data_IF_497953025059
#
_entry.id   IF_497953025059
#
_cell.length_a   1.000
_cell.length_b   1.000
_cell.length_c   1.000
_cell.angle_alpha   90.00
_cell.angle_beta   90.00
_cell.angle_gamma   90.00
#
_symmetry.space_group_name_H-M   'P 1'
#
loop_
_entity.id
_entity.type
_entity.pdbx_description
1 polymer ?
#
# COMPACT_ATOMS: atom_id res chain seq x y z
N UNK A 1 -34.74 -3.80 -23.01
CA UNK A 1 -34.18 -2.63 -23.30
C UNK A 1 -35.20 -2.09 -22.59
N UNK A 2 -34.26 -1.32 -21.23
CA UNK A 2 -35.07 -0.10 -20.51
C UNK A 2 -35.18 0.93 -21.49
N UNK A 3 -36.27 1.51 -21.49
CA UNK A 3 -36.30 3.20 -21.97
C UNK A 3 -35.23 4.05 -21.59
N UNK A 4 -35.38 5.20 -22.17
CA UNK A 4 -34.37 6.31 -21.55
C UNK A 4 -34.88 6.93 -20.52
N UNK A 5 -36.36 7.09 -20.33
CA UNK A 5 -36.84 7.72 -19.71
C UNK A 5 -37.29 7.23 -18.44
N UNK A 6 -37.14 5.85 -18.66
CA UNK A 6 -37.34 5.05 -17.37
C UNK A 6 -36.43 4.61 -16.48
N UNK A 7 -34.93 4.13 -17.26
CA UNK A 7 -33.55 4.67 -16.16
C UNK A 7 -33.11 5.53 -16.11
N UNK A 8 -33.66 6.67 -16.71
CA UNK A 8 -33.68 8.16 -15.89
C UNK A 8 -34.26 7.75 -14.54
N UNK A 9 -35.55 7.89 -14.45
CA UNK A 9 -36.74 7.95 -13.12
C UNK A 9 -35.97 6.41 -12.19
N UNK A 10 -35.40 5.17 -12.91
CA UNK A 10 -34.54 4.55 -11.71
C UNK A 10 -33.19 5.10 -11.20
N UNK A 11 -32.52 6.12 -11.88
CA UNK A 11 -32.00 6.56 -11.18
C UNK A 11 -31.77 7.63 -10.35
N UNK A 12 -32.98 8.28 -10.61
CA UNK A 12 -33.61 9.22 -9.82
C UNK A 12 -33.73 8.78 -8.28
N UNK A 13 -34.54 7.47 -8.61
CA UNK A 13 -35.11 6.96 -7.04
C UNK A 13 -34.02 6.07 -6.46
N UNK A 14 -33.27 5.58 -6.73
CA UNK A 14 -31.66 5.03 -6.49
C UNK A 14 -30.90 6.28 -5.48
N UNK A 15 -31.03 7.38 -6.11
CA UNK A 15 -30.41 8.81 -5.49
C UNK A 15 -31.33 9.21 -4.48
N UNK A 16 -32.65 9.53 -4.02
CA UNK A 16 -33.59 10.05 -3.84
C UNK A 16 -34.62 9.43 -2.94
N UNK A 17 -34.43 8.33 -3.20
CA UNK A 17 -35.95 7.25 -2.09
C UNK A 17 -35.73 7.49 -1.06
N UNK A 18 -37.01 7.61 0.04
CA UNK A 18 -36.32 7.79 1.65
C UNK A 18 -36.10 6.66 2.09
N UNK A 19 -36.62 5.58 1.05
CA UNK A 19 -36.76 3.99 2.05
C UNK A 19 -34.82 3.64 1.57
N UNK A 20 -34.05 3.19 2.44
CA UNK A 20 -33.12 2.18 2.19
C UNK A 20 -32.99 1.39 1.65
N UNK A 21 -34.11 0.52 1.41
CA UNK A 21 -34.13 -0.95 1.07
C UNK A 21 -34.31 -0.89 -0.38
N UNK A 22 -35.06 0.24 -1.15
CA UNK A 22 -35.37 0.82 -1.89
C UNK A 22 -34.24 1.40 -3.04
N UNK A 23 -33.28 1.81 -2.48
CA UNK A 23 -32.32 2.52 -3.04
C UNK A 23 -31.20 0.87 -3.83
N UNK A 24 -31.35 0.49 -1.92
CA UNK A 24 -30.27 -0.84 -1.86
C UNK A 24 -30.79 -2.12 -2.66
N UNK A 25 -31.89 -1.92 -3.18
CA UNK A 25 -32.47 -2.99 -4.11
C UNK A 25 -32.11 -2.58 -5.49
N UNK A 26 -32.21 -1.21 -5.79
CA UNK A 26 -31.74 -0.67 -7.28
C UNK A 26 -30.13 -1.27 -7.42
N UNK A 27 -29.34 -0.61 -6.16
CA UNK A 27 -28.12 -0.83 -6.47
C UNK A 27 -27.43 -2.19 -6.93
N UNK A 28 -28.33 -3.17 -6.07
CA UNK A 28 -28.00 -4.83 -6.17
C UNK A 28 -28.80 -5.31 -8.12
N UNK A 29 -29.76 -4.50 -8.13
CA UNK A 29 -30.56 -5.61 -9.43
C UNK A 29 -30.32 -4.15 -10.74
N UNK A 30 -29.80 -3.07 -10.66
CA UNK A 30 -29.62 -2.25 -12.00
C UNK A 30 -28.97 -3.06 -12.82
N UNK A 31 -28.30 -2.89 -14.02
CA UNK A 31 -27.43 -3.12 -15.04
C UNK A 31 -26.39 -1.80 -15.00
N UNK A 32 -25.15 -3.03 -14.56
CA UNK A 32 -23.99 -1.96 -14.36
C UNK A 32 -23.69 -2.02 -15.48
N UNK A 33 -23.94 -0.53 -16.48
CA UNK A 33 -23.52 0.09 -17.90
C UNK A 33 -22.68 1.57 -17.43
N UNK A 34 -21.81 1.86 -18.84
CA UNK A 34 -21.35 2.96 -18.23
C UNK A 34 -22.03 4.16 -18.10
N UNK A 35 -23.43 4.05 -18.12
CA UNK A 35 -24.12 5.47 -17.81
C UNK A 35 -25.14 5.39 -16.63
N UNK A 36 -25.55 3.89 -15.61
CA UNK A 36 -25.25 3.75 -14.90
C UNK A 36 -24.23 3.63 -13.67
N UNK A 37 -23.20 3.29 -13.38
CA UNK A 37 -21.76 2.84 -12.79
C UNK A 37 -21.84 4.05 -11.88
N UNK A 38 -21.83 5.54 -12.74
CA UNK A 38 -21.40 6.43 -12.15
C UNK A 38 -22.15 6.67 -10.52
N UNK A 39 -23.46 6.75 -10.92
CA UNK A 39 -24.66 6.55 -9.99
C UNK A 39 -24.71 5.53 -9.12
N UNK A 40 -24.75 4.58 -9.35
CA UNK A 40 -24.13 3.22 -8.60
C UNK A 40 -23.32 3.61 -7.32
N UNK A 41 -21.95 3.91 -7.90
CA UNK A 41 -20.60 4.36 -7.17
C UNK A 41 -21.13 4.73 -5.96
N UNK A 42 -22.11 6.15 -6.44
CA UNK A 42 -22.34 7.27 -5.55
C UNK A 42 -22.69 6.31 -4.14
N UNK A 43 -23.22 5.50 -4.15
CA UNK A 43 -24.21 4.59 -2.73
C UNK A 43 -22.84 4.23 -1.66
N UNK A 44 -21.57 4.70 -2.08
CA UNK A 44 -20.46 4.67 -1.40
C UNK A 44 -20.70 5.74 -0.26
N UNK A 45 -21.17 6.45 -0.64
CA UNK A 45 -21.53 7.91 0.78
C UNK A 45 -23.21 7.82 1.12
N UNK A 46 -23.80 6.59 0.89
CA UNK A 46 -24.95 6.62 1.16
C UNK A 46 -25.41 6.78 2.73
N UNK A 47 -26.21 7.30 2.95
CA UNK A 47 -26.68 6.82 4.97
C UNK A 47 -27.01 6.05 5.23
N UNK A 48 -27.38 4.95 4.35
CA UNK A 48 -27.51 3.92 5.30
C UNK A 48 -26.16 3.15 5.06
N UNK A 49 -25.62 2.38 6.38
CA UNK A 49 -24.68 1.54 6.37
C UNK A 49 -25.03 0.44 5.36
N UNK A 50 -26.11 -0.50 5.84
CA UNK A 50 -26.15 -1.83 4.82
C UNK A 50 -26.23 -1.48 3.33
N UNK A 51 -26.86 -0.47 2.75
CA UNK A 51 -26.12 0.30 1.60
C UNK A 51 -25.29 0.35 1.14
N UNK A 52 -24.20 0.79 1.88
CA UNK A 52 -22.94 1.32 1.42
C UNK A 52 -22.39 -0.46 1.32
N UNK A 53 -22.54 -0.95 2.81
CA UNK A 53 -21.74 -2.52 2.55
C UNK A 53 -22.38 -3.23 1.46
N UNK A 54 -23.61 -3.08 0.94
CA UNK A 54 -23.90 -3.89 -0.27
C UNK A 54 -22.40 -3.61 -1.58
N UNK A 55 -22.78 -2.18 -1.71
CA UNK A 55 -21.80 -1.98 -2.80
C UNK A 55 -20.68 -2.23 -2.77
N UNK A 56 -19.75 -2.71 -1.32
CA UNK A 56 -18.64 -3.50 -1.85
C UNK A 56 -18.46 -4.61 -1.43
N UNK A 57 -19.24 -5.46 -1.21
CA UNK A 57 -19.50 -7.04 -0.66
C UNK A 57 -20.14 -7.51 -2.10
N UNK A 58 -21.11 -6.85 -2.72
CA UNK A 58 -22.44 -7.34 -4.13
C UNK A 58 -22.33 -6.10 -5.14
N UNK A 59 -21.79 -5.38 -5.21
CA UNK A 59 -21.77 -4.55 -6.68
C UNK A 59 -20.18 -4.52 -7.58
N UNK A 60 -19.45 -4.34 -6.76
CA UNK A 60 -18.08 -4.03 -6.87
C UNK A 60 -17.57 -5.83 -7.60
N UNK A 61 -17.98 -6.82 -6.62
CA UNK A 61 -17.55 -8.23 -6.86
C UNK A 61 -18.08 -8.44 -8.54
N UNK A 62 -19.34 -7.85 -8.77
CA UNK A 62 -19.67 -7.94 -10.22
C UNK A 62 -19.49 -6.95 -10.88
N UNK A 63 -18.87 -5.63 -11.17
CA UNK A 63 -18.33 -5.12 -11.75
C UNK A 63 -17.17 -5.54 -12.66
N UNK A 64 -16.60 -7.53 -12.95
CA UNK A 64 -15.72 -7.47 -13.21
C UNK A 64 -14.27 -7.14 -12.65
N UNK A 65 -13.10 -7.06 -13.93
CA UNK A 65 -12.24 -6.52 -13.72
C UNK A 65 -12.05 -4.78 -12.68
N UNK A 66 -11.44 -4.42 -11.57
CA UNK A 66 -11.67 -3.34 -10.72
C UNK A 66 -10.55 -2.11 -11.78
N UNK A 67 -9.36 -2.72 -12.27
CA UNK A 67 -8.91 -2.14 -13.11
C UNK A 67 -9.61 -0.96 -14.65
N UNK A 68 -10.69 -1.29 -14.54
CA UNK A 68 -11.71 -0.91 -15.52
C UNK A 68 -12.33 1.02 -14.72
N UNK A 69 -12.23 1.03 -13.64
CA UNK A 69 -12.34 2.20 -12.40
C UNK A 69 -10.87 3.21 -12.54
N UNK A 70 -10.99 4.50 -12.96
CA UNK A 70 -10.64 5.39 -12.78
C UNK A 70 -9.75 5.46 -11.42
N UNK A 71 -8.45 5.34 -11.78
CA UNK A 71 -6.84 5.45 -10.74
C UNK A 71 -7.82 6.50 -9.49
N UNK A 72 -8.43 7.72 -9.82
CA UNK A 72 -9.14 8.48 -8.76
C UNK A 72 -10.30 7.59 -7.84
N UNK A 73 -11.36 6.93 -9.04
CA UNK A 73 -11.86 6.61 -8.31
C UNK A 73 -11.53 5.08 -7.29
N UNK A 74 -10.95 4.49 -7.75
CA UNK A 74 -10.03 3.28 -6.72
C UNK A 74 -9.75 3.85 -5.91
N UNK A 75 -8.97 4.91 -5.60
CA UNK A 75 -8.89 5.72 -4.12
C UNK A 75 -9.76 5.86 -3.59
N UNK A 76 -10.47 6.42 -4.01
CA UNK A 76 -11.78 7.26 -3.36
C UNK A 76 -12.82 5.69 -2.69
N UNK A 77 -13.15 5.08 -3.42
CA UNK A 77 -13.78 4.08 -2.57
C UNK A 77 -13.05 3.04 -2.06
N UNK A 78 -11.50 2.44 -2.27
CA UNK A 78 -10.90 1.99 -0.61
C UNK A 78 -10.80 3.16 0.34
N UNK A 79 -10.52 4.24 0.12
CA UNK A 79 -10.26 4.84 1.40
C UNK A 79 -11.76 5.07 2.57
N UNK A 80 -13.04 5.33 1.53
CA UNK A 80 -14.67 5.69 2.17
C UNK A 80 -14.82 4.43 2.87
N UNK A 81 -13.99 3.05 2.13
CA UNK A 81 -14.86 1.67 2.13
C UNK A 81 -13.90 1.46 4.05
N UNK A 82 -12.96 1.24 4.27
CA UNK A 82 -11.72 1.26 4.56
C UNK A 82 -11.79 2.12 5.96
N UNK A 83 -12.11 3.52 5.78
CA UNK A 83 -12.31 4.28 6.61
C UNK A 83 -14.15 4.61 6.94
N UNK A 84 -14.92 3.41 6.95
CA UNK A 84 -15.91 3.72 7.10
C UNK A 84 -15.88 3.59 8.58
N UNK A 85 -17.10 4.55 8.72
CA UNK A 85 -17.46 4.33 10.60
C UNK A 85 -18.13 3.09 11.20
N UNK A 86 -18.65 2.24 9.93
CA UNK A 86 -19.54 0.95 10.22
C UNK A 86 -18.39 -0.10 10.00
N UNK A 87 -18.26 -1.26 11.15
CA UNK A 87 -17.44 -1.90 11.04
C UNK A 87 -17.84 -3.12 10.14
N UNK A 88 -18.80 -3.00 9.88
CA UNK A 88 -19.69 -4.68 8.31
C UNK A 88 -19.11 -3.67 7.07
N UNK A 89 -19.04 -2.03 6.91
CA UNK A 89 -18.30 -1.71 5.90
C UNK A 89 -17.05 -1.59 5.49
N UNK A 90 -16.09 -1.39 6.66
CA UNK A 90 -15.07 -1.39 7.09
C UNK A 90 -14.65 -2.97 6.24
N UNK A 91 -14.90 -4.23 7.07
CA UNK A 91 -14.80 -6.07 6.69
C UNK A 91 -15.04 -5.71 5.42
N UNK A 92 -16.45 -5.38 4.65
CA UNK A 92 -16.21 -5.78 3.38
C UNK A 92 -15.43 -4.95 2.30
N UNK A 93 -14.86 -3.84 2.34
CA UNK A 93 -14.22 -3.01 1.36
C UNK A 93 -12.49 -4.07 1.51
N UNK A 94 -12.42 -4.50 3.33
CA UNK A 94 -11.04 -5.01 3.47
C UNK A 94 -11.04 -6.53 2.49
N UNK A 95 -12.14 -7.04 2.33
CA UNK A 95 -12.56 -8.52 2.31
C UNK A 95 -12.68 -7.73 0.70
N UNK A 96 -12.83 -7.16 -0.20
CA UNK A 96 -13.01 -6.70 -1.50
C UNK A 96 -11.58 -6.75 -2.11
N UNK A 97 -10.64 -6.00 -1.65
CA UNK A 97 -9.26 -5.95 -1.49
C UNK A 97 -8.73 -7.33 -1.44
N UNK A 98 -8.09 -7.46 -0.54
CA UNK A 98 -7.34 -9.11 -0.53
C UNK A 98 -8.05 -10.35 -1.05
N UNK A 99 -9.26 -10.25 -1.37
CA UNK A 99 -9.88 -11.50 -2.29
C UNK A 99 -9.98 -11.55 -3.86
N UNK A 100 -10.73 -10.53 -3.79
CA UNK A 100 -11.52 -9.76 -5.32
C UNK A 100 -10.11 -9.06 -6.09
N UNK A 101 -10.15 -8.29 -5.19
CA UNK A 101 -8.85 -7.52 -6.45
C UNK A 101 -7.40 -7.90 -6.52
N UNK A 102 -7.11 -8.48 -5.63
CA UNK A 102 -6.13 -9.25 -6.08
C UNK A 102 -5.80 -10.08 -6.98
N UNK A 103 -7.39 -10.57 -7.08
CA UNK A 103 -7.55 -12.12 -8.06
C UNK A 103 -7.37 -11.33 -9.11
N UNK A 104 -7.83 -10.04 -9.66
CA UNK A 104 -8.04 -9.72 -10.64
C UNK A 104 -6.79 -9.28 -11.45
N UNK A 105 -5.19 -9.23 -10.58
CA UNK A 105 -4.16 -8.72 -10.91
C UNK A 105 -3.42 -9.96 -11.26
N UNK A 106 -3.49 -11.02 -10.09
CA UNK A 106 -3.19 -12.37 -9.94
C UNK A 106 -3.24 -13.62 -10.97
N UNK A 107 -4.80 -13.11 -11.61
CA UNK A 107 -4.99 -13.93 -12.67
C UNK A 107 -6.53 -14.47 -12.19
N UNK A 108 -7.36 -15.11 -13.58
CA UNK A 108 -8.42 -16.04 -12.97
C UNK A 108 -7.73 -17.32 -13.64
N UNK A 109 -8.23 -18.01 -12.12
CA UNK A 109 -7.95 -19.38 -12.24
C UNK A 109 -9.02 -20.17 -13.37
N UNK A 110 -8.28 -21.09 -14.13
CA UNK A 110 -8.52 -21.86 -15.18
C UNK A 110 -9.98 -22.74 -14.53
N UNK A 111 -10.25 -22.87 -13.77
CA UNK A 111 -11.46 -23.63 -12.82
C UNK A 111 -11.63 -22.97 -11.82
N UNK A 112 -13.01 -22.65 -12.07
CA UNK A 112 -14.03 -22.24 -10.54
C UNK A 112 -13.08 -22.70 -9.43
N UNK A 113 -13.05 -21.76 -8.78
CA UNK A 113 -12.41 -22.12 -6.76
C UNK A 113 -13.99 -22.68 -6.32
N UNK A 114 -13.68 -23.36 -5.56
CA UNK A 114 -14.94 -24.09 -4.87
C UNK A 114 -15.29 -22.78 -3.78
N UNK A 115 -16.40 -22.97 -3.51
CA UNK A 115 -17.13 -21.58 -2.28
C UNK A 115 -16.10 -21.57 -0.89
N UNK A 116 -16.02 -20.45 -1.03
CA UNK A 116 -15.08 -19.65 0.42
C UNK A 116 -13.24 -19.95 -0.25
N UNK A 117 -13.00 -20.61 -0.88
CA UNK A 117 -11.67 -20.60 -1.31
C UNK A 117 -11.14 -19.72 -2.32
N UNK A 118 -9.61 -19.03 -1.82
CA UNK A 118 -9.53 -17.71 -2.35
C UNK A 118 -8.40 -18.35 -3.48
N UNK A 119 -7.69 -17.59 -4.27
CA UNK A 119 -6.49 -18.03 -5.10
C UNK A 119 -5.48 -18.24 -4.90
N UNK A 120 -4.67 -19.20 -4.80
CA UNK A 120 -2.89 -19.21 -4.20
C UNK A 120 -2.30 -18.03 -4.28
N UNK A 121 -1.18 -17.46 -3.34
CA UNK A 121 -0.45 -16.55 -3.30
C UNK A 121 0.44 -16.45 -5.15
N UNK A 122 0.13 -14.85 -5.55
CA UNK A 122 1.44 -14.71 -6.20
C UNK A 122 1.73 -13.42 -5.99
N UNK A 123 2.90 -13.24 -6.36
CA UNK A 123 3.57 -12.41 -5.84
C UNK A 123 3.57 -10.91 -6.89
N UNK A 124 3.54 -11.54 -8.00
CA UNK A 124 3.28 -10.45 -9.39
C UNK A 124 1.99 -9.58 -9.38
N UNK A 125 1.28 -11.02 -8.77
CA UNK A 125 -0.39 -10.13 -8.96
C UNK A 125 -0.54 -8.86 -7.29
N UNK A 126 0.42 -9.29 -6.83
CA UNK A 126 0.23 -8.36 -5.49
C UNK A 126 1.18 -7.35 -6.03
N UNK A 127 2.24 -7.33 -6.37
CA UNK A 127 3.13 -5.88 -6.99
C UNK A 127 2.05 -5.23 -7.90
N UNK A 128 1.32 -5.83 -9.02
CA UNK A 128 0.93 -5.69 -9.90
C UNK A 128 -0.41 -4.63 -9.04
N UNK A 129 -1.20 -5.26 -8.37
CA UNK A 129 -2.00 -4.84 -7.20
C UNK A 129 -2.13 -3.52 -6.89
N UNK A 130 -0.65 -3.30 -6.25
CA UNK A 130 -0.10 -2.25 -5.81
C UNK A 130 -0.18 -1.16 -6.75
N UNK A 131 0.63 -1.61 -7.80
CA UNK A 131 1.23 -0.62 -8.73
C UNK A 131 -0.51 0.15 -9.09
N UNK A 132 -1.73 -0.76 -9.34
CA UNK A 132 -2.88 -0.42 -9.99
C UNK A 132 -3.40 0.69 -8.95
N UNK A 133 -3.67 0.96 -7.60
CA UNK A 133 -3.58 1.86 -6.64
C UNK A 133 -2.53 2.45 -6.51
N UNK A 134 -1.69 3.45 -7.35
CA UNK A 134 -0.68 4.01 -7.30
C UNK A 134 -0.29 4.30 -5.94
N UNK A 135 1.00 3.25 -5.53
CA UNK A 135 1.56 3.16 -4.14
C UNK A 135 2.29 4.33 -3.89
N UNK A 136 3.17 4.47 -5.24
CA UNK A 136 3.65 6.35 -5.01
C UNK A 136 3.25 7.17 -4.08
N UNK A 137 1.82 7.06 -4.31
CA UNK A 137 0.63 8.70 -3.81
C UNK A 137 0.17 7.62 -3.26
N UNK A 138 -0.20 6.56 -2.35
CA UNK A 138 -0.97 6.29 -1.77
C UNK A 138 -0.37 5.72 -0.83
N UNK A 139 0.81 5.12 -0.80
CA UNK A 139 1.28 4.51 0.39
C UNK A 139 2.72 5.58 1.18
N UNK A 140 2.27 6.43 1.16
CA UNK A 140 2.64 7.90 1.95
C UNK A 140 2.08 7.72 3.17
N UNK A 141 2.71 8.66 4.07
CA UNK A 141 1.68 8.67 5.88
C UNK A 141 0.37 9.23 5.55
N UNK A 142 -0.77 8.44 6.07
CA UNK A 142 -1.81 8.45 5.87
C UNK A 142 -2.60 7.84 4.63
N UNK A 143 -1.41 7.44 4.24
CA UNK A 143 -2.02 6.78 2.57
C UNK A 143 -3.07 6.01 3.29
N UNK A 144 -4.38 5.73 2.09
CA UNK A 144 -4.73 4.17 1.98
C UNK A 144 -4.19 3.13 2.05
N UNK A 145 -2.72 3.10 1.25
CA UNK A 145 -2.62 1.82 0.92
C UNK A 145 -1.60 1.27 2.35
N UNK A 146 -1.48 2.20 3.62
CA UNK A 146 -0.75 1.66 4.37
C UNK A 146 -1.79 0.66 4.86
N UNK A 147 -3.42 1.07 5.06
CA UNK A 147 -4.24 0.66 5.67
C UNK A 147 -4.95 -0.26 5.31
N UNK A 148 -5.15 -0.04 3.33
CA UNK A 148 -5.59 -1.72 2.52
C UNK A 148 -4.01 -2.84 2.91
N UNK A 149 -2.97 -2.33 2.90
CA UNK A 149 -2.04 -3.47 2.86
C UNK A 149 -2.29 -4.09 4.53
N UNK A 150 -2.38 -3.46 5.33
CA UNK A 150 -2.06 -4.04 6.72
C UNK A 150 -3.49 -5.22 7.15
N UNK A 151 -4.87 -4.74 6.52
CA UNK A 151 -5.74 -5.42 6.33
C UNK A 151 -5.66 -6.42 5.78
N UNK A 152 -4.85 -6.81 3.73
CA UNK A 152 -4.21 -7.53 3.57
C UNK A 152 -2.95 -8.63 4.03
N UNK A 153 -2.39 -8.33 5.05
CA UNK A 153 -1.74 -9.45 5.36
C UNK A 153 -2.51 -9.72 6.40
N UNK A 154 -3.04 -9.32 7.34
CA UNK A 154 -3.86 -9.88 8.13
C UNK A 154 -4.86 -10.99 7.77
N UNK A 155 -5.62 -10.70 6.40
CA UNK A 155 -6.65 -11.25 6.06
C UNK A 155 -5.79 -12.46 5.56
N UNK A 156 -5.16 -12.43 5.15
CA UNK A 156 -4.21 -13.28 4.07
C UNK A 156 -3.00 -14.21 4.43
N UNK A 157 -3.23 -15.22 5.39
CA UNK A 157 -1.99 -15.79 6.32
C UNK A 157 -1.32 -16.71 5.05
N UNK A 158 -1.88 -16.83 4.16
CA UNK A 158 -1.14 -17.82 2.91
C UNK A 158 -0.02 -16.94 2.22
N UNK A 159 -0.25 -15.73 1.78
CA UNK A 159 0.35 -14.86 1.62
C UNK A 159 1.73 -14.01 2.65
N UNK A 160 1.58 -14.32 3.97
CA UNK A 160 2.69 -14.14 4.50
C UNK A 160 3.60 -15.71 4.44
N UNK A 161 2.95 -16.42 4.36
CA UNK A 161 4.24 -17.84 4.76
C UNK A 161 4.81 -17.91 3.41
N UNK A 162 3.91 -17.40 2.06
CA UNK A 162 4.20 -17.74 0.57
C UNK A 162 5.61 -16.91 0.32
N UNK A 163 5.54 -15.29 0.58
CA UNK A 163 6.44 -14.02 0.59
C UNK A 163 7.46 -14.47 0.55
N UNK A 164 8.84 -14.26 -0.26
CA UNK A 164 10.54 -14.14 -0.41
C UNK A 164 10.95 -13.35 -0.17
N UNK A 165 11.64 -12.40 0.29
CA UNK A 165 12.40 -11.94 0.59
C UNK A 165 13.96 -11.63 0.12
N UNK A 166 14.04 -12.83 -1.25
CA UNK A 166 15.87 -12.93 -1.23
C UNK A 166 16.39 -12.07 -1.61
N UNK A 167 17.84 -12.28 -1.74
CA UNK A 167 19.10 -11.44 -2.52
C UNK A 167 18.44 -10.57 -3.52
N UNK A 168 17.74 -11.50 -4.77
CA UNK A 168 17.28 -10.75 -6.15
C UNK A 168 15.68 -10.01 -5.76
N UNK A 169 15.08 -10.26 -4.95
CA UNK A 169 14.04 -9.51 -4.42
C UNK A 169 14.66 -7.92 -3.92
N UNK A 170 15.88 -8.08 -2.99
CA UNK A 170 16.34 -6.57 -2.57
C UNK A 170 17.43 -6.25 -3.71
N UNK A 171 18.44 -6.68 -4.70
CA UNK A 171 18.54 -6.10 -5.71
C UNK A 171 17.80 -5.65 -6.56
N UNK A 172 16.51 -6.27 -7.10
CA UNK A 172 15.51 -5.71 -8.04
C UNK A 172 14.09 -5.08 -7.36
N UNK A 173 14.19 -3.55 -6.48
CA UNK A 173 13.13 -3.18 -5.69
C UNK A 173 12.95 -2.49 -7.11
N UNK A 174 11.27 -2.77 -6.58
CA UNK A 174 10.03 -1.48 -7.25
C UNK A 174 9.79 -0.80 -6.38
N UNK A 175 9.00 0.00 -6.37
CA UNK A 175 8.00 0.82 -5.20
C UNK A 175 7.10 0.01 -4.95
N UNK A 176 6.19 -0.78 -5.69
CA UNK A 176 5.54 -1.40 -5.37
C UNK A 176 6.10 -3.08 -4.29
N UNK A 177 7.23 -3.33 -5.05
CA UNK A 177 8.15 -4.47 -3.96
C UNK A 177 8.20 -4.31 -2.57
N UNK A 178 9.29 -2.96 -2.41
CA UNK A 178 9.57 -2.24 -1.59
C UNK A 178 8.39 -2.08 -0.68
N UNK A 179 7.10 -1.29 -0.80
CA UNK A 179 6.00 -1.33 -0.18
C UNK A 179 5.50 -2.51 0.09
N UNK A 180 5.58 -3.87 -0.36
CA UNK A 180 4.53 -5.21 0.28
C UNK A 180 5.47 -5.20 0.93
N UNK A 181 7.23 -5.17 1.08
CA UNK A 181 7.89 -5.60 2.10
C UNK A 181 7.90 -4.79 4.00
N UNK A 182 7.81 -3.23 3.03
CA UNK A 182 7.84 -2.30 4.48
C UNK A 182 6.43 -2.72 4.88
N UNK A 183 5.13 -2.80 4.51
CA UNK A 183 3.89 -2.99 5.08
C UNK A 183 3.89 -4.67 5.67
N UNK A 184 4.06 -5.79 4.86
CA UNK A 184 4.56 -6.97 5.70
C UNK A 184 5.34 -7.09 7.02
N UNK A 185 6.62 -6.07 7.08
CA UNK A 185 7.28 -6.10 8.42
C UNK A 185 6.97 -4.99 9.33
N UNK A 186 6.04 -4.19 9.05
CA UNK A 186 4.66 -3.32 9.97
C UNK A 186 3.74 -3.80 10.50
N UNK A 187 3.38 -5.02 9.77
CA UNK A 187 1.86 -5.30 10.68
C UNK A 187 2.51 -6.94 10.66
N UNK A 188 3.47 -7.25 11.32
CA UNK A 188 4.22 -8.67 11.89
C UNK A 188 4.56 -7.88 12.96
N UNK A 189 5.57 -7.13 13.51
CA UNK A 189 5.73 -6.26 14.54
C UNK A 189 4.82 -5.25 15.35
N UNK A 190 3.77 -5.24 14.37
CA UNK A 190 2.80 -3.79 14.94
C UNK A 190 1.60 -5.16 15.50
N UNK A 191 1.80 -6.27 15.43
CA UNK A 191 0.15 -7.28 16.01
C UNK A 191 0.35 -7.75 17.30
N UNK A 192 2.05 -7.75 18.19
CA UNK A 192 1.75 -7.69 19.29
C UNK A 192 1.75 -9.56 19.65
N UNK A 193 2.30 -10.17 18.31
CA UNK A 193 2.36 -12.07 18.26
C UNK A 193 3.89 -12.38 17.93
N UNK A 194 4.18 -13.19 19.21
CA UNK A 194 5.17 -13.31 19.06
C UNK A 194 5.76 -14.84 17.87
N UNK A 195 4.75 -15.08 17.31
CA UNK A 195 5.22 -15.96 16.20
C UNK A 195 4.94 -14.62 15.16
N UNK A 196 4.35 -13.89 14.56
CA UNK A 196 4.64 -13.11 13.77
C UNK A 196 5.85 -12.50 13.98
N UNK A 197 6.27 -11.91 14.52
CA UNK A 197 7.57 -11.59 15.16
C UNK A 197 8.61 -12.37 14.70
N UNK A 198 8.57 -13.63 14.49
CA UNK A 198 9.36 -14.69 14.48
C UNK A 198 9.47 -14.52 13.08
N UNK A 199 8.44 -14.96 12.27
CA UNK A 199 8.10 -14.74 10.73
C UNK A 199 8.65 -13.78 10.07
N UNK A 200 8.77 -12.61 10.56
CA UNK A 200 9.30 -10.78 10.42
C UNK A 200 10.68 -11.37 10.19
N UNK A 201 11.45 -11.44 11.61
CA UNK A 201 12.91 -12.30 11.76
C UNK A 201 13.60 -13.02 10.72
N UNK A 202 12.90 -13.88 10.35
CA UNK A 202 13.10 -15.33 9.68
C UNK A 202 13.55 -14.92 8.00
N UNK A 203 11.96 -13.90 7.63
CA UNK A 203 12.07 -13.78 6.52
C UNK A 203 12.31 -12.05 6.15
N UNK A 204 12.95 -11.06 7.30
CA UNK A 204 13.72 -10.08 6.88
C UNK A 204 14.76 -10.30 6.71
N UNK A 205 16.17 -9.38 5.88
CA UNK A 205 17.67 -9.55 6.28
C UNK A 205 17.79 -8.87 7.66
N UNK A 206 19.14 -9.14 8.34
CA UNK A 206 19.60 -8.75 9.40
C UNK A 206 20.50 -7.11 8.86
N UNK A 207 20.31 -6.72 10.64
CA UNK A 207 20.60 -4.98 9.66
C UNK A 207 22.04 -4.97 8.74
N UNK A 208 22.99 -5.53 8.80
CA UNK A 208 24.25 -5.34 8.34
C UNK A 208 23.54 -5.60 6.64
N UNK A 209 23.38 -6.57 6.24
CA UNK A 209 22.57 -6.91 5.00
C UNK A 209 21.25 -5.65 4.61
N UNK A 210 20.65 -5.26 5.08
CA UNK A 210 19.96 -4.12 4.81
C UNK A 210 20.54 -2.59 4.73
N UNK A 211 21.59 -2.50 5.77
CA UNK A 211 22.02 -1.24 5.57
C UNK A 211 23.01 -1.31 4.50
N UNK A 212 23.59 -2.27 3.68
CA UNK A 212 23.95 -2.65 2.61
C UNK A 212 23.04 -2.59 0.94
N UNK A 213 22.10 -2.91 1.24
CA UNK A 213 20.59 -2.54 0.46
C UNK A 213 20.54 -1.29 0.20
N UNK A 214 20.41 -0.04 1.64
CA UNK A 214 19.61 1.40 1.80
C UNK A 214 20.83 1.83 1.17
N UNK A 215 22.12 1.65 1.74
CA UNK A 215 23.18 2.22 0.64
C UNK A 215 23.17 2.36 -0.78
N UNK A 216 23.13 1.17 -1.33
CA UNK A 216 22.73 0.86 -2.68
C UNK A 216 22.02 1.76 -3.33
N UNK A 217 20.60 1.86 -2.66
CA UNK A 217 19.15 3.08 -2.89
C UNK A 217 19.98 4.32 -2.93
N UNK A 218 20.41 4.78 -1.69
CA UNK A 218 20.46 6.06 -1.34
C UNK A 218 21.69 6.87 -2.90
N UNK A 219 22.66 5.52 -2.97
CA UNK A 219 23.64 6.09 -4.27
C UNK A 219 22.69 6.39 -5.31
N UNK A 220 21.64 5.09 -6.40
CA UNK A 220 21.02 5.31 -7.15
C UNK A 220 20.10 6.23 -7.15
N UNK A 221 19.42 6.93 -5.76
CA UNK A 221 18.98 8.40 -5.81
C UNK A 221 19.89 9.45 -5.52
N UNK A 222 21.23 9.82 -5.16
CA UNK A 222 21.93 10.59 -5.20
C UNK A 222 22.12 10.83 -6.69
N UNK A 223 22.69 9.76 -7.66
CA UNK A 223 22.62 9.76 -8.76
C UNK A 223 21.65 10.44 -9.76
N UNK A 224 20.56 9.84 -9.36
CA UNK A 224 19.21 10.41 -10.21
C UNK A 224 19.17 11.92 -9.55
N UNK A 225 19.40 12.12 -8.52
CA UNK A 225 19.47 13.78 -8.02
C UNK A 225 20.42 14.42 -8.83
N UNK A 226 21.69 14.20 -8.81
CA UNK A 226 22.37 14.53 -10.39
C UNK A 226 22.29 15.30 -10.95
N UNK A 227 21.43 13.96 -11.70
CA UNK A 227 20.80 14.19 -13.33
C UNK A 227 19.71 14.96 -13.39
N UNK A 228 19.04 14.72 -12.86
CA UNK A 228 17.93 16.39 -12.58
C UNK A 228 18.38 17.18 -12.28
N UNK A 229 18.97 17.90 -11.78
CA UNK A 229 19.71 19.10 -11.68
C UNK A 229 20.68 19.43 -13.18
N UNK A 230 20.77 19.19 -13.62
CA UNK A 230 21.79 18.92 -14.80
C UNK A 230 20.85 19.18 -15.69
N UNK A 231 19.21 18.81 -15.77
CA UNK A 231 18.88 18.64 -17.11
C UNK A 231 18.40 19.99 -17.43
N UNK A 232 17.87 20.66 -18.59
CA UNK A 232 17.76 21.57 -19.53
C UNK A 232 16.31 21.90 -19.55
N UNK A 233 15.74 22.83 -18.94
CA UNK A 233 14.18 23.12 -19.36
C UNK A 233 13.92 22.87 -21.09
N UNK A 234 13.13 22.15 -21.32
CA UNK A 234 13.01 21.55 -23.06
C UNK A 234 13.18 20.15 -23.48
N UNK A 235 13.85 19.12 -22.45
CA UNK A 235 14.70 18.00 -22.83
C UNK A 235 13.00 17.24 -23.02
N UNK A 236 12.96 16.66 -23.99
CA UNK A 236 11.91 15.89 -24.40
C UNK A 236 11.49 14.06 -23.27
N UNK A 237 12.57 14.01 -22.46
CA UNK A 237 12.37 13.25 -21.38
C UNK A 237 12.66 13.75 -19.99
N UNK A 238 11.71 14.28 -19.16
CA UNK A 238 12.09 14.53 -17.80
C UNK A 238 12.14 13.46 -16.87
N UNK A 239 12.78 13.47 -16.50
CA UNK A 239 13.22 12.87 -15.31
C UNK A 239 12.92 13.18 -14.47
N UNK A 240 12.42 12.42 -13.52
CA UNK A 240 12.08 12.61 -11.83
C UNK A 240 12.46 11.86 -11.01
N UNK A 241 12.51 11.56 -9.58
CA UNK A 241 13.43 11.10 -8.29
C UNK A 241 12.12 10.49 -7.43
N UNK A 242 10.67 10.65 -8.52
CA UNK A 242 9.87 10.31 -7.18
C UNK A 242 9.56 8.84 -6.43
N UNK A 243 10.35 7.79 -7.86
CA UNK A 243 9.94 6.12 -7.44
C UNK A 243 11.81 5.42 -6.54
N UNK A 244 12.44 6.38 -6.97
CA UNK A 244 13.50 6.47 -5.72
C UNK A 244 13.55 7.07 -4.92
N UNK A 245 13.30 8.15 -4.31
CA UNK A 245 12.71 8.48 -3.19
C UNK A 245 11.66 8.03 -2.22
N UNK A 246 10.81 7.59 -3.01
CA UNK A 246 9.91 6.41 -2.30
C UNK A 246 11.02 5.27 -2.02
N UNK A 247 11.31 4.52 -3.11
CA UNK A 247 11.94 3.29 -2.11
C UNK A 247 13.38 3.41 -1.20
N UNK A 248 13.81 4.78 -1.17
CA UNK A 248 14.93 5.02 0.22
C UNK A 248 13.79 4.94 1.18
N UNK A 249 12.72 5.80 1.26
CA UNK A 249 11.58 6.25 1.78
C UNK A 249 11.21 4.41 2.70
N UNK A 250 11.26 3.93 2.51
CA UNK A 250 10.46 2.96 2.73
C UNK A 250 11.95 1.79 2.99
N UNK A 251 13.04 1.75 2.49
CA UNK A 251 13.68 1.09 3.05
C UNK A 251 13.97 1.81 4.72
N UNK A 252 14.09 2.92 5.04
CA UNK A 252 14.50 3.94 5.98
C UNK A 252 13.08 3.35 7.24
N UNK A 253 11.67 3.19 6.44
CA UNK A 253 10.64 2.72 7.39
C UNK A 253 10.91 1.16 7.93
N UNK A 254 11.40 0.55 7.47
CA UNK A 254 12.15 -0.54 7.25
C UNK A 254 13.62 -1.02 8.63
N UNK A 255 14.12 -0.01 8.04
CA UNK A 255 14.90 0.25 9.17
C UNK A 255 15.05 0.72 10.57
N UNK A 256 13.73 1.48 10.53
CA UNK A 256 13.30 1.97 12.04
C UNK A 256 12.75 0.88 13.04
N UNK A 257 12.37 -0.43 11.97
CA UNK A 257 11.56 -1.30 13.12
C UNK A 257 12.46 -2.40 12.95
N UNK A 258 14.17 -2.45 12.85
CA UNK A 258 14.95 -3.75 13.33
C UNK A 258 14.90 -3.68 14.40
N UNK A 259 15.89 -4.85 15.03
CA UNK A 259 16.77 -4.65 16.44
C UNK A 259 18.02 -4.48 16.20
N UNK A 260 18.27 -3.29 16.83
CA UNK A 260 20.11 -3.04 17.21
C UNK A 260 20.38 -2.93 17.94
N UNK A 261 20.48 -4.32 18.81
CA UNK A 261 21.21 -4.99 19.43
C UNK A 261 22.34 -5.34 19.52
N UNK A 262 22.60 -6.10 18.11
CA UNK A 262 23.69 -5.97 17.63
C UNK A 262 24.71 -4.61 17.40
N UNK A 263 25.55 -5.12 17.89
CA UNK A 263 26.92 -4.16 17.80
C UNK A 263 27.31 -3.56 16.40
N UNK A 264 27.66 -4.40 15.40
CA UNK A 264 28.66 -4.50 14.31
C UNK A 264 27.42 -3.94 13.61
N UNK A 265 25.87 -4.07 13.39
CA UNK A 265 25.38 -3.61 12.81
C UNK A 265 24.59 -2.50 12.83
N UNK A 266 24.19 -2.15 14.13
CA UNK A 266 24.08 -1.05 14.51
C UNK A 266 25.26 0.14 14.38
N UNK A 267 26.29 -0.11 14.38
CA UNK A 267 27.49 0.70 13.89
C UNK A 267 27.78 0.58 12.30
N UNK A 268 27.05 -0.48 11.44
CA UNK A 268 26.92 0.00 10.18
C UNK A 268 26.46 0.97 9.82
N UNK A 269 24.90 0.72 10.49
CA UNK A 269 23.76 1.36 9.80
C UNK A 269 24.22 2.89 10.33
N UNK A 270 24.62 2.81 11.70
CA UNK A 270 24.74 4.34 12.23
C UNK A 270 25.40 5.26 10.92
N UNK A 271 26.86 4.73 10.97
CA UNK A 271 27.81 5.36 9.53
C UNK A 271 27.04 5.51 8.40
N UNK A 272 26.67 4.38 7.49
CA UNK A 272 25.59 4.87 6.66
C UNK A 272 24.91 5.82 6.29
N UNK A 273 23.78 6.11 7.29
CA UNK A 273 23.03 7.29 8.05
C UNK A 273 23.39 8.20 8.03
N UNK A 274 24.63 8.73 9.44
CA UNK A 274 25.49 9.76 8.87
C UNK A 274 26.09 10.03 7.83
N UNK A 275 26.44 9.28 6.57
CA UNK A 275 27.12 9.98 5.63
C UNK A 275 26.47 10.42 4.64
N UNK A 276 25.33 9.84 4.49
CA UNK A 276 23.69 10.04 3.95
C UNK A 276 23.13 11.59 4.40
N UNK A 277 23.37 12.03 5.43
CA UNK A 277 22.79 13.49 6.22
C UNK A 277 24.24 14.36 5.67
N UNK A 278 25.18 14.19 5.20
CA UNK A 278 26.21 15.08 4.70
C UNK A 278 26.15 15.39 3.19
N UNK A 279 25.25 14.36 2.34
CA UNK A 279 24.89 14.90 1.23
C UNK A 279 23.91 15.86 0.84
N UNK A 280 24.45 16.93 -0.07
CA UNK A 280 23.40 18.04 0.41
C UNK A 280 22.23 17.74 -0.65
N UNK A 281 21.28 18.56 -0.72
CA UNK A 281 19.67 18.40 -1.43
C UNK A 281 19.44 16.96 -1.40
N UNK A 282 19.39 16.29 -0.23
CA UNK A 282 18.41 15.39 -0.25
C UNK A 282 16.93 15.50 0.33
N UNK A 283 16.33 14.80 -0.15
CA UNK A 283 14.49 15.31 -0.12
C UNK A 283 14.42 15.72 1.36
N UNK A 284 13.28 16.31 1.58
CA UNK A 284 13.21 16.61 3.22
C UNK A 284 12.63 15.19 3.95
N UNK A 285 11.38 14.58 3.06
CA UNK A 285 11.40 13.30 3.88
C UNK A 285 12.15 12.19 4.47
N UNK A 286 13.04 12.29 2.82
CA UNK A 286 14.23 11.09 3.33
C UNK A 286 15.16 11.70 4.54
N UNK A 287 15.36 13.17 4.67
CA UNK A 287 16.31 13.40 5.48
C UNK A 287 15.50 13.30 6.69
N UNK A 288 14.05 13.32 6.93
CA UNK A 288 13.37 13.24 8.18
C UNK A 288 13.50 12.06 8.75
N UNK A 289 13.30 11.12 7.81
CA UNK A 289 13.10 9.60 8.27
C UNK A 289 14.73 9.00 8.64
N UNK A 290 15.83 9.62 8.14
CA UNK A 290 17.14 8.88 8.40
C UNK A 290 17.35 9.52 9.74
N UNK A 291 16.78 10.78 10.24
CA UNK A 291 16.99 11.31 11.71
C UNK A 291 16.14 10.55 12.34
N UNK A 292 14.88 9.73 12.12
CA UNK A 292 14.55 9.39 13.06
C UNK A 292 14.94 7.96 13.40
N UNK A 293 15.19 7.09 12.04
CA UNK A 293 16.17 6.14 12.71
C UNK A 293 17.67 5.89 13.04
N UNK A 294 17.85 7.26 13.08
CA UNK A 294 19.30 7.89 14.02
C UNK A 294 18.77 7.73 15.46
N UNK A 295 17.91 8.02 16.17
CA UNK A 295 17.28 8.47 17.25
C UNK A 295 16.75 6.95 17.56
N UNK A 296 16.68 6.11 17.10
CA UNK A 296 15.85 4.74 17.29
C UNK A 296 17.01 4.06 17.88
N UNK A 297 18.19 4.17 16.96
CA UNK A 297 19.63 3.23 17.45
C UNK A 297 20.01 4.29 18.69
N UNK A 298 20.18 5.30 18.88
CA UNK A 298 20.90 5.93 20.30
C UNK A 298 19.82 6.13 21.14
N UNK A 299 18.46 5.66 21.38
CA UNK A 299 17.97 5.36 22.26
C UNK A 299 18.34 4.71 23.84
N UNK A 300 17.95 4.71 24.90
CA UNK A 300 18.46 4.01 25.76
C UNK A 300 19.77 4.27 26.51
N UNK A 301 20.56 4.93 25.29
CA UNK A 301 21.70 5.09 25.99
C UNK A 301 22.76 6.73 26.05
N UNK A 302 23.10 7.04 27.01
CA UNK A 302 23.16 8.70 26.85
C UNK A 302 24.73 8.79 26.20
N UNK A 303 25.34 7.81 25.72
CA UNK A 303 26.46 8.05 25.14
C UNK A 303 25.94 7.94 23.32
N UNK A 304 25.09 7.52 23.36
CA UNK A 304 24.10 6.73 22.33
C UNK A 304 23.59 8.52 22.15
N UNK A 305 22.78 9.15 22.81
CA UNK A 305 22.02 10.12 22.91
C UNK A 305 23.00 11.89 22.41
N UNK A 306 24.38 11.50 23.21
CA UNK A 306 25.16 12.93 22.48
C UNK A 306 26.05 12.56 20.96
N UNK A 307 25.98 11.29 20.88
CA UNK A 307 26.81 11.19 19.22
C UNK A 307 25.32 11.19 18.31
N UNK A 308 23.80 11.21 18.73
CA UNK A 308 22.91 11.41 18.10
C UNK A 308 22.94 12.96 17.70
N UNK A 309 23.00 14.02 18.97
CA UNK A 309 22.69 15.11 19.05
C UNK A 309 24.26 15.53 17.91
N UNK A 310 25.78 15.13 18.57
CA UNK A 310 26.45 15.69 17.62
C UNK A 310 26.45 15.23 15.90
N UNK A 311 25.48 14.58 15.02
CA UNK A 311 24.98 14.32 13.73
C UNK A 311 24.24 15.47 13.57
N UNK A 312 23.27 15.45 14.31
CA UNK A 312 22.35 16.32 13.47
C UNK A 312 22.13 17.78 14.40
#
# INVERSE_FOLDING_TARGET
EVSGGLLDKLLDVLQNDPSADVRRSLLVNLPILPNTLPYLLERARDQDPATRRALYSRLLPALGDFRHLSLSMREKLLRWGLRDRDENVRKAAAKLFRERWIEDCAGIPEEPLPAGEVSPPNFDGLTELLERIDIVNSGVENGVAIEAMKGFWEGRPDYREAVVFDELFWDTLSAESVFAARSFTDFCRGAGNSKLEALCEEKMPEVTKLAYYLQRYVKVLVEALQRVAIQEEGDEEEEDTVEQEFIVEQLLHIANSLDYSDEVGRRKMFALLRQSLAVPDLPEEVTKLIVEVLRGICAGDVAGEREFVSVV
#
